data_IF_305383906362
#
_entry.id   IF_305383906362
#
_cell.length_a   1.000
_cell.length_b   1.000
_cell.length_c   1.000
_cell.angle_alpha   90.00
_cell.angle_beta   90.00
_cell.angle_gamma   90.00
#
_symmetry.space_group_name_H-M   'P 1'
#
loop_
_entity.id
_entity.type
_entity.pdbx_description
1 polymer ?
#
# COMPACT_ATOMS: atom_id res chain seq x y z
N UNK A 1 -1.68 -84.29 87.46
CA UNK A 1 -0.85 -84.87 87.34
C UNK A 1 0.36 -83.71 86.49
N UNK A 2 2.02 -84.34 86.82
CA UNK A 2 2.59 -83.42 85.98
C UNK A 2 2.93 -83.89 84.23
N UNK A 3 3.27 -83.08 83.67
CA UNK A 3 4.11 -83.19 82.89
C UNK A 3 4.87 -81.83 82.25
N UNK A 4 5.80 -82.18 81.51
CA UNK A 4 6.42 -80.85 80.96
C UNK A 4 6.54 -80.72 79.73
N UNK A 5 7.36 -80.23 79.08
CA UNK A 5 7.97 -79.60 77.62
C UNK A 5 7.46 -78.91 76.90
N UNK A 6 7.62 -77.92 76.32
CA UNK A 6 8.84 -77.67 75.64
C UNK A 6 8.99 -76.40 75.52
N UNK A 7 9.88 -75.26 75.81
CA UNK A 7 9.96 -73.72 75.18
C UNK A 7 10.59 -73.75 73.46
N UNK A 8 9.53 -73.38 72.55
CA UNK A 8 10.02 -72.53 71.43
C UNK A 8 9.98 -71.55 71.01
N UNK A 9 10.99 -70.80 71.02
CA UNK A 9 11.05 -68.91 70.56
C UNK A 9 11.52 -69.01 69.21
N UNK A 10 9.63 -68.56 68.60
CA UNK A 10 9.96 -68.49 67.19
C UNK A 10 10.26 -67.23 67.63
N UNK A 11 11.28 -66.69 66.54
CA UNK A 11 11.61 -65.17 66.02
C UNK A 11 11.06 -65.33 65.00
N UNK A 12 9.72 -64.15 64.71
CA UNK A 12 9.48 -63.68 63.64
C UNK A 12 10.42 -62.43 63.14
N UNK A 13 11.18 -63.18 62.04
CA UNK A 13 11.61 -62.37 61.27
C UNK A 13 11.01 -61.39 59.89
N UNK A 14 10.20 -60.02 60.85
CA UNK A 14 9.75 -59.03 59.37
C UNK A 14 10.90 -58.69 58.72
N UNK A 15 10.57 -59.93 57.44
CA UNK A 15 11.00 -59.15 56.30
C UNK A 15 10.42 -58.07 55.66
N UNK A 16 10.97 -56.82 55.63
CA UNK A 16 11.13 -55.65 55.11
C UNK A 16 11.00 -56.69 53.71
N UNK A 17 9.94 -56.56 52.67
CA UNK A 17 10.13 -56.70 51.56
C UNK A 17 9.90 -55.36 50.89
N UNK A 18 10.96 -55.22 50.20
CA UNK A 18 11.62 -54.15 49.18
C UNK A 18 10.26 -53.85 48.24
N UNK A 19 9.24 -53.35 48.47
CA UNK A 19 8.31 -53.06 47.54
C UNK A 19 8.79 -52.55 46.16
N UNK A 20 9.44 -53.58 45.39
CA UNK A 20 9.97 -53.00 44.23
C UNK A 20 9.17 -51.32 43.33
N UNK A 21 9.97 -50.33 43.86
CA UNK A 21 9.12 -48.94 43.51
C UNK A 21 8.96 -49.01 41.91
N UNK A 22 7.59 -48.85 41.61
CA UNK A 22 7.25 -49.02 40.48
C UNK A 22 7.57 -47.97 39.53
N UNK A 23 8.03 -48.02 38.17
CA UNK A 23 8.45 -47.67 37.49
C UNK A 23 8.07 -46.09 36.92
N UNK A 24 8.60 -45.23 36.69
CA UNK A 24 7.38 -43.72 36.79
C UNK A 24 6.96 -43.88 34.96
N UNK A 25 5.68 -43.54 34.96
CA UNK A 25 4.87 -43.53 33.43
C UNK A 25 4.26 -42.06 34.00
N UNK A 26 3.95 -41.82 32.18
CA UNK A 26 3.58 -40.38 32.06
C UNK A 26 2.57 -41.13 31.24
N UNK A 27 0.93 -40.45 30.62
CA UNK A 27 0.69 -41.05 29.84
C UNK A 27 -0.28 -39.86 28.95
N UNK A 28 0.25 -39.17 28.03
CA UNK A 28 -0.39 -38.04 27.92
C UNK A 28 -1.78 -38.17 27.13
N UNK A 29 -2.33 -37.66 27.25
CA UNK A 29 -3.93 -37.71 26.87
C UNK A 29 -3.72 -36.93 25.46
N UNK A 30 -3.40 -36.51 24.72
CA UNK A 30 -3.85 -35.22 23.28
C UNK A 30 -3.36 -36.24 22.30
N UNK A 31 -4.15 -36.07 21.41
CA UNK A 31 -4.19 -36.89 19.75
C UNK A 31 -3.28 -35.90 19.25
N UNK A 32 -2.41 -36.83 18.35
CA UNK A 32 -1.26 -36.19 17.64
C UNK A 32 0.26 -35.56 17.86
N UNK A 33 0.13 -35.60 19.68
CA UNK A 33 1.37 -35.06 19.76
C UNK A 33 1.38 -33.78 19.96
N UNK A 34 0.22 -32.68 19.54
CA UNK A 34 0.31 -31.06 19.26
C UNK A 34 -0.95 -30.84 19.73
N UNK A 35 -1.07 -29.51 20.31
CA UNK A 35 -1.97 -28.40 20.36
C UNK A 35 -2.14 -27.39 19.47
N UNK A 36 -3.09 -27.13 18.69
CA UNK A 36 -2.92 -25.64 17.66
C UNK A 36 -3.54 -24.81 18.30
N UNK A 37 -3.32 -23.51 17.92
CA UNK A 37 -4.28 -22.62 18.00
C UNK A 37 -3.99 -21.25 17.48
N UNK A 38 -5.30 -20.67 17.29
CA UNK A 38 -5.19 -19.08 15.99
C UNK A 38 -4.47 -18.02 16.93
N UNK A 39 -4.12 -17.43 16.05
CA UNK A 39 -2.93 -16.03 16.23
C UNK A 39 -3.85 -15.45 17.32
N UNK A 40 -4.69 -15.34 18.19
CA UNK A 40 -4.95 -14.68 18.82
C UNK A 40 -5.21 -14.74 20.46
N UNK A 41 -4.86 -14.30 21.43
CA UNK A 41 -4.44 -15.16 22.69
C UNK A 41 -5.47 -16.58 23.17
N UNK A 42 -5.24 -16.95 23.29
CA UNK A 42 -5.98 -17.83 23.87
C UNK A 42 -5.49 -19.43 25.00
N UNK A 43 -6.90 -19.81 25.64
CA UNK A 43 -5.97 -20.64 26.71
C UNK A 43 -6.78 -22.15 26.57
N UNK A 44 -5.87 -23.22 26.33
CA UNK A 44 -6.39 -24.81 26.35
C UNK A 44 -6.16 -25.11 27.03
N UNK A 45 -6.71 -26.65 27.59
CA UNK A 45 -6.53 -27.67 28.16
C UNK A 45 -5.40 -29.14 27.55
N UNK A 46 -4.75 -29.55 28.61
CA UNK A 46 -4.04 -30.92 28.32
C UNK A 46 -4.44 -31.73 29.68
N UNK A 47 -4.64 -33.11 29.20
CA UNK A 47 -4.42 -33.96 30.54
C UNK A 47 -3.46 -34.90 30.18
N UNK A 48 -3.00 -35.29 31.58
CA UNK A 48 -2.44 -36.56 31.44
C UNK A 48 -2.60 -37.14 32.75
N UNK A 49 -1.74 -38.53 32.90
CA UNK A 49 -1.74 -39.20 33.95
C UNK A 49 -0.23 -39.90 34.73
N UNK A 50 0.32 -39.66 35.88
CA UNK A 50 1.76 -40.38 36.17
C UNK A 50 1.36 -40.37 37.80
N UNK A 51 2.41 -41.54 37.68
CA UNK A 51 2.50 -41.95 39.38
C UNK A 51 3.57 -41.74 40.03
N UNK A 52 4.36 -40.73 39.43
CA UNK A 52 4.89 -40.00 40.45
C UNK A 52 4.96 -38.60 40.25
N UNK A 53 5.27 -37.98 41.08
CA UNK A 53 5.18 -36.19 41.75
C UNK A 53 5.98 -36.02 40.09
N UNK A 54 5.73 -34.89 39.47
CA UNK A 54 5.95 -34.18 38.17
C UNK A 54 6.01 -32.83 37.96
N UNK A 55 7.02 -32.17 37.18
CA UNK A 55 6.84 -30.81 36.49
C UNK A 55 6.79 -30.84 35.62
N UNK A 56 6.07 -29.73 34.75
CA UNK A 56 6.12 -28.63 33.88
C UNK A 56 7.07 -27.83 32.85
N UNK A 57 7.61 -27.42 32.33
CA UNK A 57 8.47 -26.82 31.49
C UNK A 57 7.95 -26.55 30.06
N UNK A 58 8.26 -25.22 29.90
CA UNK A 58 7.86 -25.01 28.63
C UNK A 58 9.73 -24.89 28.06
N UNK A 59 10.36 -26.05 26.55
CA UNK A 59 11.20 -26.47 26.43
C UNK A 59 11.46 -25.27 25.46
N UNK A 60 12.39 -24.86 25.23
CA UNK A 60 12.96 -23.09 24.21
C UNK A 60 13.61 -23.60 23.18
N UNK A 61 13.47 -23.54 22.34
CA UNK A 61 13.99 -22.48 21.31
C UNK A 61 14.06 -20.91 21.32
N UNK A 62 14.27 -20.12 22.21
CA UNK A 62 14.87 -19.34 22.45
C UNK A 62 13.16 -18.14 23.38
N UNK A 63 13.44 -19.03 24.84
CA UNK A 63 12.39 -18.45 25.61
C UNK A 63 11.45 -17.35 25.48
N UNK A 64 10.58 -17.99 24.80
CA UNK A 64 9.32 -18.29 24.30
C UNK A 64 8.03 -17.93 25.62
N UNK A 65 8.19 -16.39 25.81
CA UNK A 65 7.54 -15.25 26.34
C UNK A 65 5.62 -15.35 26.23
N UNK A 66 5.52 -16.15 25.05
CA UNK A 66 4.25 -15.80 24.48
C UNK A 66 3.67 -16.96 25.22
N UNK A 67 4.02 -18.60 25.40
CA UNK A 67 3.31 -19.45 26.51
C UNK A 67 3.82 -19.88 27.52
N UNK A 68 2.34 -19.87 28.41
CA UNK A 68 2.77 -20.45 29.91
C UNK A 68 1.58 -21.80 30.12
N UNK A 69 2.35 -22.19 31.05
CA UNK A 69 1.71 -23.62 31.67
C UNK A 69 1.46 -23.74 33.02
N UNK A 70 0.21 -24.51 33.08
CA UNK A 70 -0.35 -24.14 35.09
C UNK A 70 -0.81 -25.48 35.05
N UNK A 71 -0.82 -25.89 36.59
CA UNK A 71 0.32 -25.91 37.27
C UNK A 71 1.82 -26.42 36.44
N UNK A 72 2.27 -25.78 37.11
CA UNK A 72 4.08 -26.13 36.78
C UNK A 72 4.98 -27.24 37.54
N UNK A 73 3.86 -27.77 38.52
CA UNK A 73 4.59 -29.01 39.32
C UNK A 73 2.86 -29.57 39.98
N UNK A 74 3.04 -31.12 40.60
CA UNK A 74 2.43 -31.65 41.35
C UNK A 74 2.83 -32.79 41.50
N UNK A 75 1.52 -33.75 42.34
CA UNK A 75 1.79 -34.95 42.72
C UNK A 75 0.87 -36.07 41.55
N UNK A 76 1.37 -37.32 42.25
CA UNK A 76 0.66 -38.44 40.88
C UNK A 76 -0.63 -38.20 41.24
N UNK A 77 -1.30 -38.59 39.78
CA UNK A 77 -2.78 -38.97 39.53
C UNK A 77 -3.12 -38.44 38.58
N UNK A 78 -4.17 -37.70 37.63
CA UNK A 78 -4.94 -37.36 36.66
C UNK A 78 -4.19 -35.86 36.70
N UNK A 79 -4.03 -34.92 35.74
CA UNK A 79 -3.72 -33.93 36.22
C UNK A 79 -4.02 -32.97 34.97
N UNK A 80 -4.83 -31.92 34.73
CA UNK A 80 -5.16 -30.58 34.12
C UNK A 80 -4.22 -29.55 34.07
N UNK A 81 -3.58 -29.34 32.67
CA UNK A 81 -2.61 -28.70 32.75
C UNK A 81 -3.16 -27.42 31.50
N UNK A 82 -3.35 -26.39 32.28
CA UNK A 82 -3.71 -24.93 31.64
C UNK A 82 -2.69 -24.14 30.18
N UNK A 83 -2.75 -24.29 29.51
CA UNK A 83 -2.03 -23.61 28.36
C UNK A 83 -2.27 -22.16 27.77
N UNK A 84 -1.59 -21.09 28.66
CA UNK A 84 -2.21 -19.91 28.08
C UNK A 84 -1.65 -19.48 26.96
N UNK A 85 -1.65 -18.70 25.81
CA UNK A 85 -0.84 -18.36 24.86
C UNK A 85 -1.31 -16.94 24.56
N UNK A 86 -0.17 -15.99 24.35
CA UNK A 86 -0.18 -14.63 23.96
C UNK A 86 -0.71 -14.08 22.29
N UNK A 87 -1.32 -13.53 21.99
CA UNK A 87 -1.34 -13.25 20.69
C UNK A 87 -0.25 -13.11 19.95
N UNK A 88 -0.18 -13.98 18.45
CA UNK A 88 0.98 -13.67 17.49
C UNK A 88 0.65 -12.62 16.91
N UNK A 89 1.27 -11.13 16.68
CA UNK A 89 0.85 -10.49 15.78
C UNK A 89 1.86 -10.35 14.16
N UNK A 90 2.44 -11.50 14.23
CA UNK A 90 3.35 -11.40 12.96
C UNK A 90 3.05 -12.39 11.61
N UNK A 91 3.08 -12.15 10.45
CA UNK A 91 2.84 -12.85 9.68
C UNK A 91 3.74 -14.20 9.56
N UNK A 92 4.02 -14.56 10.84
CA UNK A 92 4.90 -15.99 10.80
C UNK A 92 4.30 -17.18 11.80
N UNK A 93 3.93 -18.25 11.74
CA UNK A 93 3.79 -18.97 12.70
C UNK A 93 4.97 -19.56 13.95
N UNK A 94 4.54 -19.82 15.34
CA UNK A 94 5.39 -19.97 16.45
C UNK A 94 5.30 -21.11 16.61
N UNK A 95 5.87 -21.92 17.63
CA UNK A 95 5.83 -23.53 18.05
C UNK A 95 6.81 -23.28 19.11
N UNK A 96 6.07 -23.95 20.11
CA UNK A 96 7.01 -24.21 21.85
C UNK A 96 7.02 -26.16 21.63
N UNK A 97 7.68 -26.20 22.93
CA UNK A 97 7.68 -27.29 23.13
C UNK A 97 7.38 -27.55 24.91
N UNK A 98 6.17 -28.25 25.40
CA UNK A 98 6.05 -28.26 26.75
C UNK A 98 6.16 -29.83 27.27
N UNK A 99 7.07 -29.92 28.03
CA UNK A 99 7.68 -31.31 28.50
C UNK A 99 7.24 -30.93 29.99
N UNK A 100 6.59 -32.74 30.02
CA UNK A 100 6.21 -32.96 31.44
C UNK A 100 7.45 -33.80 31.82
N UNK A 101 7.81 -33.70 32.99
CA UNK A 101 8.92 -34.79 33.67
C UNK A 101 8.42 -35.37 35.06
N UNK A 102 8.29 -36.62 35.03
CA UNK A 102 7.92 -37.65 36.56
C UNK A 102 9.35 -38.32 36.64
N UNK A 103 9.90 -38.48 37.28
CA UNK A 103 11.32 -38.90 37.90
C UNK A 103 12.11 -38.77 36.96
N UNK A 104 12.46 -40.06 36.10
CA UNK A 104 13.52 -40.32 35.11
C UNK A 104 12.91 -40.02 33.37
N UNK A 105 11.32 -40.01 33.68
CA UNK A 105 10.74 -40.29 31.99
C UNK A 105 10.45 -38.87 31.72
N UNK A 106 10.33 -38.26 30.64
CA UNK A 106 9.85 -37.30 30.11
C UNK A 106 8.97 -37.47 28.97
N UNK A 107 7.99 -36.57 28.83
CA UNK A 107 6.72 -36.47 28.14
C UNK A 107 6.28 -34.71 27.18
N UNK A 108 6.89 -35.03 25.62
CA UNK A 108 6.92 -33.19 25.49
C UNK A 108 5.67 -33.53 24.05
N UNK A 109 5.00 -32.52 24.18
CA UNK A 109 4.15 -32.22 22.90
C UNK A 109 4.18 -30.80 22.71
N UNK A 110 3.93 -30.11 21.37
CA UNK A 110 4.28 -29.09 21.12
C UNK A 110 2.94 -28.20 20.77
N UNK A 111 2.93 -27.07 21.55
CA UNK A 111 2.30 -25.22 21.18
C UNK A 111 2.72 -25.10 19.81
N UNK A 112 1.73 -25.38 18.53
CA UNK A 112 1.43 -24.46 17.49
C UNK A 112 0.66 -23.26 17.65
N UNK A 113 1.09 -22.14 16.82
CA UNK A 113 0.32 -21.03 17.00
C UNK A 113 0.81 -20.47 15.70
N UNK A 114 -0.64 -20.20 15.11
CA UNK A 114 -0.74 -19.56 13.43
C UNK A 114 -0.61 -18.40 13.41
N UNK A 115 -0.16 -17.96 12.22
CA UNK A 115 0.76 -16.61 11.75
C UNK A 115 -0.82 -15.82 11.90
N UNK A 116 -0.43 -14.31 12.24
CA UNK A 116 -1.40 -13.19 11.81
C UNK A 116 -1.57 -13.07 10.21
N UNK A 117 -2.78 -12.40 10.10
CA UNK A 117 -3.07 -11.89 8.79
C UNK A 117 -2.41 -10.96 7.98
N UNK A 118 -1.96 -10.67 7.08
CA UNK A 118 -1.28 -10.24 6.76
C UNK A 118 -1.88 -8.87 6.72
N UNK A 119 -0.73 -7.64 7.03
CA UNK A 119 -1.05 -6.44 6.94
C UNK A 119 -0.08 -5.12 6.09
N UNK A 120 -1.04 -4.02 5.50
CA UNK A 120 -0.12 -2.78 4.93
C UNK A 120 -1.14 -1.94 5.65
N UNK A 121 0.02 -0.95 5.83
CA UNK A 121 -0.12 0.55 6.27
C UNK A 121 0.93 1.05 5.77
N UNK A 122 -0.02 2.77 5.24
CA UNK A 122 0.74 3.55 4.33
C UNK A 122 0.58 5.08 5.33
N UNK A 123 1.65 5.63 5.34
CA UNK A 123 1.89 6.95 6.40
C UNK A 123 0.94 7.87 5.89
N UNK A 124 0.53 8.29 4.89
CA UNK A 124 -0.52 9.04 4.14
C UNK A 124 -1.04 8.35 2.27
N UNK A 125 -2.45 8.63 2.25
CA UNK A 125 -3.35 7.89 1.34
C UNK A 125 -3.14 8.96 0.63
N UNK A 126 -2.90 10.46 0.50
CA UNK A 126 -2.84 11.28 -0.17
C UNK A 126 -1.95 12.05 -0.19
N UNK A 127 -1.16 12.76 -1.26
CA UNK A 127 -0.33 13.94 -1.68
C UNK A 127 -0.46 14.30 -3.03
N UNK A 128 -0.18 15.82 -2.48
CA UNK A 128 -0.13 16.61 -3.94
C UNK A 128 1.14 17.38 -3.64
N UNK A 129 1.31 17.65 -5.32
CA UNK A 129 3.22 17.87 -5.36
C UNK A 129 3.08 18.91 -6.53
N UNK A 130 3.71 19.91 -6.85
CA UNK A 130 3.49 21.07 -7.73
C UNK A 130 4.05 20.27 -9.47
N UNK A 131 3.60 21.00 -10.38
CA UNK A 131 4.09 20.80 -11.83
C UNK A 131 5.64 20.16 -12.12
N UNK A 132 6.38 20.65 -11.17
CA UNK A 132 8.05 20.44 -11.54
C UNK A 132 8.15 18.98 -11.23
N UNK A 133 8.91 18.81 -12.36
CA UNK A 133 9.61 17.52 -11.98
C UNK A 133 10.61 17.36 -10.36
N UNK A 134 9.98 16.20 -9.45
CA UNK A 134 10.17 16.11 -8.11
C UNK A 134 10.42 14.81 -7.26
N UNK A 135 10.90 14.31 -6.66
CA UNK A 135 10.87 13.37 -5.59
C UNK A 135 9.25 13.91 -4.37
N UNK A 136 9.10 12.35 -4.17
CA UNK A 136 8.37 11.93 -2.88
C UNK A 136 8.72 11.33 -2.22
N UNK A 137 7.88 10.72 -0.77
CA UNK A 137 8.81 9.43 -0.12
C UNK A 137 7.16 8.82 0.47
N UNK A 138 6.54 7.16 0.61
CA UNK A 138 5.50 6.93 1.60
C UNK A 138 6.88 6.09 2.46
N UNK A 139 6.06 6.06 3.69
CA UNK A 139 6.15 5.15 4.17
C UNK A 139 5.44 3.23 4.35
N UNK A 140 5.98 2.62 4.17
CA UNK A 140 5.17 1.36 4.37
C UNK A 140 5.75 0.53 5.28
N UNK A 141 4.45 -0.28 6.26
CA UNK A 141 4.58 -0.83 7.19
C UNK A 141 4.02 -2.76 6.99
N UNK A 142 4.25 -3.29 7.15
CA UNK A 142 4.10 -4.46 7.23
C UNK A 142 3.75 -5.48 8.30
N UNK A 143 3.88 -6.45 9.08
CA UNK A 143 3.63 -6.96 9.99
C UNK A 143 4.95 -8.49 9.75
N UNK A 144 5.62 -8.38 9.19
CA UNK A 144 6.44 -9.06 8.30
C UNK A 144 6.03 -10.32 7.12
N UNK A 145 5.14 -9.89 6.73
CA UNK A 145 4.23 -10.10 5.46
C UNK A 145 4.77 -9.30 4.64
N UNK A 146 5.78 -9.82 2.97
CA UNK A 146 5.99 -9.23 1.86
C UNK A 146 4.64 -8.48 1.66
N UNK A 147 5.47 -7.48 0.75
CA UNK A 147 4.89 -6.39 -0.04
C UNK A 147 5.31 -6.21 -1.44
N UNK A 148 4.15 -5.65 -2.28
CA UNK A 148 4.00 -5.37 -3.79
C UNK A 148 3.69 -3.82 -3.99
N UNK A 149 3.78 -3.36 -4.97
CA UNK A 149 3.31 -2.17 -5.52
C UNK A 149 2.78 -1.81 -7.06
N UNK A 150 1.52 -1.55 -7.91
CA UNK A 150 1.16 -1.68 -8.47
C UNK A 150 0.69 0.27 -9.18
N UNK A 151 0.30 0.52 -10.00
CA UNK A 151 -0.10 1.58 -10.30
C UNK A 151 1.05 2.68 -10.56
N UNK A 152 2.28 2.08 -10.87
CA UNK A 152 2.90 3.69 -10.98
C UNK A 152 3.21 4.10 -13.08
N UNK A 153 2.83 4.88 -12.86
CA UNK A 153 2.47 5.63 -14.69
C UNK A 153 3.93 5.92 -15.25
N UNK A 154 4.10 5.82 -16.38
CA UNK A 154 4.88 6.17 -17.14
C UNK A 154 6.07 7.27 -17.24
N UNK A 155 5.28 8.67 -16.34
CA UNK A 155 5.68 9.69 -15.75
C UNK A 155 6.50 9.75 -14.21
N UNK A 156 6.56 8.29 -13.71
CA UNK A 156 7.28 8.04 -12.49
C UNK A 156 7.90 7.13 -12.27
N UNK A 157 8.85 6.99 -11.50
CA UNK A 157 9.57 5.58 -11.09
C UNK A 157 9.24 5.61 -9.61
N UNK A 158 9.26 4.20 -8.90
CA UNK A 158 9.76 3.92 -7.74
C UNK A 158 10.61 3.41 -7.61
N UNK A 159 11.39 4.05 -5.97
CA UNK A 159 12.83 3.06 -5.69
C UNK A 159 12.60 1.54 -5.49
N UNK A 160 11.42 1.31 -5.36
CA UNK A 160 11.02 -0.35 -5.29
C UNK A 160 9.60 -0.52 -5.49
N UNK A 161 9.14 -1.62 -6.10
CA UNK A 161 7.88 -2.16 -6.60
C UNK A 161 7.63 -3.45 -5.71
N UNK A 162 8.56 -3.71 -4.13
CA UNK A 162 8.40 -5.36 -3.91
C UNK A 162 8.81 -5.05 -2.53
N UNK A 163 9.37 -5.78 -1.63
CA UNK A 163 10.31 -5.36 -0.13
C UNK A 163 9.57 -7.03 0.29
N UNK A 164 10.64 -7.51 1.11
CA UNK A 164 10.08 -8.81 1.77
C UNK A 164 9.85 -7.77 3.52
N UNK A 165 9.79 -6.71 3.84
CA UNK A 165 9.26 -6.29 4.85
C UNK A 165 8.89 -4.42 4.46
N UNK A 166 8.64 -4.06 5.82
CA UNK A 166 8.29 -2.79 5.80
C UNK A 166 9.60 -1.59 4.95
N UNK A 167 9.24 -0.60 4.40
CA UNK A 167 10.25 0.27 3.94
C UNK A 167 9.57 1.54 3.31
N UNK A 168 10.62 2.80 3.06
CA UNK A 168 10.24 3.92 3.15
C UNK A 168 9.98 3.45 1.30
N UNK A 169 9.31 3.92 0.47
CA UNK A 169 9.47 4.17 -0.94
C UNK A 169 9.59 5.65 -1.34
N UNK A 170 10.27 6.22 -2.31
CA UNK A 170 10.87 7.20 -2.80
C UNK A 170 9.99 6.87 -4.56
N UNK A 171 9.33 8.01 -4.55
CA UNK A 171 8.66 8.48 -5.63
C UNK A 171 9.19 9.42 -6.62
N UNK A 172 9.46 9.05 -7.97
CA UNK A 172 10.62 10.38 -8.78
C UNK A 172 9.82 10.48 -9.68
N UNK A 173 9.57 11.76 -10.22
CA UNK A 173 8.66 12.09 -11.56
C UNK A 173 9.17 12.94 -12.04
N UNK A 174 8.67 13.23 -13.35
CA UNK A 174 8.88 14.05 -14.19
C UNK A 174 7.95 15.28 -14.32
N UNK A 175 8.35 16.42 -14.92
CA UNK A 175 7.25 17.44 -14.89
C UNK A 175 6.32 17.26 -15.73
N UNK A 176 4.91 17.79 -15.13
CA UNK A 176 3.88 17.60 -15.80
C UNK A 176 3.38 19.35 -16.51
N UNK A 177 3.79 19.38 -18.37
CA UNK A 177 4.01 20.59 -18.75
C UNK A 177 2.54 20.68 -19.25
N UNK A 178 1.46 19.86 -19.32
CA UNK A 178 -0.15 19.94 -19.26
C UNK A 178 -0.73 20.84 -18.83
N UNK A 179 -1.57 21.94 -19.14
CA UNK A 179 -2.62 22.65 -18.49
C UNK A 179 -3.66 21.68 -17.42
N UNK A 180 -3.36 20.58 -17.58
CA UNK A 180 -4.44 19.30 -16.91
C UNK A 180 -3.68 18.90 -15.58
N UNK A 181 -4.15 18.52 -14.36
CA UNK A 181 -3.26 17.82 -13.30
C UNK A 181 -3.08 16.53 -13.58
N UNK A 182 -2.54 15.53 -13.04
CA UNK A 182 -2.64 14.31 -13.64
C UNK A 182 -2.21 13.39 -12.20
N UNK A 183 -2.98 12.68 -11.74
CA UNK A 183 -2.82 11.85 -11.03
C UNK A 183 -2.11 9.80 -11.09
N UNK A 184 -1.69 9.79 -10.00
CA UNK A 184 -0.90 8.05 -9.68
C UNK A 184 -1.87 7.63 -8.88
N UNK A 185 -1.98 6.34 -8.96
CA UNK A 185 -3.66 5.52 -8.29
C UNK A 185 -2.42 4.49 -7.54
N UNK A 186 -1.19 4.53 -6.72
CA UNK A 186 -0.45 3.58 -6.02
C UNK A 186 -1.03 2.82 -5.18
N UNK A 187 -0.90 1.31 -5.55
CA UNK A 187 -1.66 0.55 -4.40
C UNK A 187 -0.72 -0.26 -4.07
N UNK A 188 -0.56 -0.21 -2.79
CA UNK A 188 0.60 -1.34 -2.11
C UNK A 188 -0.32 -2.58 -1.42
N UNK A 189 0.26 -3.53 -1.97
CA UNK A 189 -0.13 -4.52 -1.53
C UNK A 189 0.28 -5.84 -1.03
N UNK A 190 0.32 -5.95 0.32
CA UNK A 190 0.66 -7.25 1.21
C UNK A 190 -0.36 -8.33 1.10
N UNK A 191 -0.23 -9.48 0.67
CA UNK A 191 -0.70 -10.94 0.47
C UNK A 191 -2.10 -10.31 0.11
N UNK A 192 -3.08 -10.40 0.97
CA UNK A 192 -4.72 -9.96 0.68
C UNK A 192 -4.67 -8.70 0.79
N UNK A 193 -4.02 -7.97 2.19
CA UNK A 193 -4.26 -6.93 2.39
C UNK A 193 -3.93 -5.56 1.77
N UNK A 194 -4.71 -4.38 0.97
CA UNK A 194 -4.26 -3.38 0.34
C UNK A 194 -4.23 -1.92 1.14
N UNK A 195 -3.62 -1.05 0.71
CA UNK A 195 -3.84 0.59 0.49
C UNK A 195 -3.63 1.27 -0.68
N UNK A 196 -4.02 2.18 -0.82
CA UNK A 196 -3.95 3.00 -1.68
C UNK A 196 -3.54 4.47 -1.46
N UNK A 197 -2.21 4.59 -2.49
CA UNK A 197 -1.51 5.91 -2.04
C UNK A 197 -2.06 7.04 -3.32
N UNK A 198 -2.82 8.03 -3.45
CA UNK A 198 -2.83 9.15 -4.39
C UNK A 198 -2.25 10.25 -4.20
N UNK A 199 -1.22 10.16 -5.52
CA UNK A 199 -0.44 11.49 -5.74
C UNK A 199 -1.21 12.22 -6.89
N UNK A 200 -0.94 13.62 -6.39
CA UNK A 200 -1.65 14.52 -7.18
C UNK A 200 -0.64 15.24 -8.21
N UNK A 201 -0.38 15.69 -8.93
CA UNK A 201 0.83 16.53 -9.46
C UNK A 201 -0.09 17.64 -10.40
N UNK A 202 -0.03 18.89 -9.75
CA UNK A 202 -0.60 19.84 -10.62
C UNK A 202 -0.44 19.91 -11.80
N UNK A 203 -1.55 21.00 -12.46
CA UNK A 203 -1.18 21.60 -14.09
C UNK A 203 0.12 22.16 -13.60
N UNK A 204 0.65 23.03 -15.09
CA UNK A 204 1.33 24.14 -15.41
C UNK A 204 0.64 24.92 -16.17
N UNK A 205 1.55 26.17 -15.74
CA UNK A 205 0.55 27.18 -16.15
C UNK A 205 0.29 27.42 -17.72
N UNK A 206 -0.72 27.87 -18.25
CA UNK A 206 -1.66 27.66 -19.57
C UNK A 206 -0.40 28.28 -20.43
N UNK A 207 -0.05 27.92 -21.60
CA UNK A 207 0.37 28.69 -22.84
C UNK A 207 0.09 28.76 -24.15
N UNK A 208 -0.06 29.97 -24.49
CA UNK A 208 -0.96 29.82 -25.97
C UNK A 208 0.61 30.80 -27.02
N UNK A 209 0.40 30.41 -28.39
CA UNK A 209 0.88 30.47 -29.32
C UNK A 209 0.15 30.94 -30.29
N UNK A 210 -0.11 31.65 -31.48
CA UNK A 210 -0.76 31.57 -33.06
C UNK A 210 0.82 31.86 -33.72
N UNK A 211 -0.12 31.35 -35.04
CA UNK A 211 0.99 30.92 -36.27
C UNK A 211 1.47 32.44 -36.70
N UNK A 212 0.69 33.02 -36.46
CA UNK A 212 0.65 34.89 -37.15
C UNK A 212 0.30 35.90 -36.71
N UNK A 213 0.56 36.55 -36.21
CA UNK A 213 0.47 38.05 -35.27
C UNK A 213 0.04 39.53 -36.00
N UNK A 214 0.07 38.74 -37.32
CA UNK A 214 -0.84 40.09 -37.97
C UNK A 214 -0.90 39.73 -39.53
N UNK A 215 -1.94 39.88 -40.34
CA UNK A 215 -2.23 39.94 -41.64
C UNK A 215 -2.94 40.70 -42.14
N UNK A 216 -2.40 41.57 -43.22
CA UNK A 216 -2.91 42.38 -44.15
C UNK A 216 -3.95 41.37 -45.42
N UNK A 217 -5.06 41.74 -45.32
CA UNK A 217 -5.98 41.49 -46.79
C UNK A 217 -6.54 42.47 -47.74
N UNK A 218 -7.24 41.81 -48.48
CA UNK A 218 -7.75 42.83 -49.60
C UNK A 218 -9.10 43.22 -49.29
N UNK A 219 -9.51 43.82 -49.71
CA UNK A 219 -10.91 45.02 -49.72
C UNK A 219 -12.25 44.06 -50.16
N UNK A 220 -12.06 43.11 -50.49
CA UNK A 220 -12.75 42.04 -50.96
C UNK A 220 -13.45 41.03 -49.63
N UNK A 221 -14.58 40.18 -49.19
CA UNK A 221 -14.59 39.45 -48.37
C UNK A 221 -13.97 37.98 -48.59
N UNK A 222 -13.51 37.29 -47.55
CA UNK A 222 -12.47 36.31 -47.75
C UNK A 222 -12.38 35.92 -46.30
N UNK A 223 -11.45 34.40 -46.60
CA UNK A 223 -11.36 33.90 -45.13
C UNK A 223 -9.65 33.42 -45.30
N UNK A 224 -9.02 33.67 -44.22
CA UNK A 224 -7.67 32.62 -43.91
C UNK A 224 -7.77 31.90 -42.26
N UNK A 225 -6.99 31.09 -41.76
CA UNK A 225 -6.87 30.40 -40.67
C UNK A 225 -5.86 30.65 -40.58
N UNK A 226 -5.61 31.09 -38.91
CA UNK A 226 -5.00 30.72 -37.94
C UNK A 226 -4.65 29.72 -37.09
N UNK A 227 -3.68 28.75 -36.99
CA UNK A 227 -3.32 27.56 -36.01
C UNK A 227 -3.09 28.28 -34.36
N UNK A 228 -3.77 27.89 -34.11
CA UNK A 228 -3.58 27.99 -32.19
C UNK A 228 -3.24 27.10 -31.27
N UNK A 229 -1.52 27.03 -30.95
CA UNK A 229 -1.47 26.14 -30.03
C UNK A 229 -1.61 26.73 -28.91
N UNK A 230 -2.06 25.35 -27.50
CA UNK A 230 -1.49 25.19 -26.49
C UNK A 230 -1.24 24.24 -25.71
N UNK A 231 -0.68 24.18 -24.58
CA UNK A 231 -0.44 22.97 -23.80
C UNK A 231 -1.49 22.13 -23.22
N UNK A 232 -2.44 21.91 -23.77
CA UNK A 232 -4.20 21.61 -23.59
C UNK A 232 -4.79 22.81 -22.61
N UNK A 233 -4.65 23.87 -22.44
CA UNK A 233 -4.94 25.13 -21.93
C UNK A 233 -6.56 24.93 -22.90
N UNK A 234 -7.67 25.86 -22.22
CA UNK A 234 -8.53 26.19 -22.44
C UNK A 234 -8.44 27.96 -23.12
N UNK A 235 -8.79 27.73 -24.29
CA UNK A 235 -8.51 29.30 -24.99
C UNK A 235 -9.58 30.44 -25.41
N UNK A 236 -9.79 31.55 -25.16
CA UNK A 236 -10.85 32.51 -25.76
C UNK A 236 -10.40 33.24 -26.63
N UNK A 237 -10.92 33.86 -27.93
CA UNK A 237 -10.42 34.94 -28.70
C UNK A 237 -11.51 36.53 -28.39
N UNK A 238 -11.22 37.32 -28.32
CA UNK A 238 -11.35 38.63 -28.10
C UNK A 238 -11.53 39.72 -28.71
N UNK A 239 -12.27 41.11 -28.98
CA UNK A 239 -11.88 42.27 -29.95
C UNK A 239 -12.20 41.91 -31.03
N UNK A 240 -13.00 40.94 -31.29
CA UNK A 240 -13.82 40.75 -32.78
C UNK A 240 -14.43 41.62 -33.34
N UNK A 241 -14.18 42.80 -34.56
CA UNK A 241 -14.95 43.75 -34.85
C UNK A 241 -16.59 43.20 -35.34
N UNK A 242 -17.96 43.84 -36.10
CA UNK A 242 -18.29 43.37 -36.45
C UNK A 242 -18.38 42.90 -38.05
N UNK A 243 -17.36 43.29 -38.40
CA UNK A 243 -17.39 42.60 -39.51
C UNK A 243 -16.02 41.44 -40.07
N UNK A 244 -15.83 40.82 -38.91
CA UNK A 244 -15.06 39.53 -38.57
C UNK A 244 -15.84 38.50 -38.08
N UNK A 245 -15.49 37.34 -38.26
CA UNK A 245 -16.41 36.46 -37.40
C UNK A 245 -14.92 35.15 -37.07
N UNK A 246 -15.20 34.70 -36.33
CA UNK A 246 -14.28 33.85 -35.44
C UNK A 246 -15.09 31.66 -35.59
N UNK A 247 -14.21 31.02 -35.91
CA UNK A 247 -14.82 29.52 -35.92
C UNK A 247 -14.01 28.82 -35.82
N UNK A 248 -13.09 28.71 -34.37
CA UNK A 248 -14.08 28.70 -33.78
C UNK A 248 -13.68 29.58 -33.29
N UNK A 249 -14.52 30.79 -32.06
CA UNK A 249 -13.55 31.98 -30.97
C UNK A 249 -13.30 31.64 -29.89
N UNK A 250 -13.71 29.81 -29.21
CA UNK A 250 -13.02 29.46 -28.37
C UNK A 250 -12.79 28.32 -28.28
N UNK A 251 -12.01 27.55 -27.70
CA UNK A 251 -11.33 26.34 -27.83
C UNK A 251 -10.74 25.87 -26.33
N UNK A 252 -10.73 24.29 -26.64
CA UNK A 252 -9.74 23.31 -25.41
C UNK A 252 -8.63 22.26 -25.95
N UNK A 253 -7.27 23.14 -25.94
CA UNK A 253 -6.32 22.54 -26.68
C UNK A 253 -6.10 23.21 -27.82
N UNK A 254 -5.22 22.99 -28.81
CA UNK A 254 -4.60 23.88 -29.62
C UNK A 254 -6.16 23.21 -30.85
N UNK A 255 -6.24 23.96 -31.77
CA UNK A 255 -6.57 24.25 -32.77
C UNK A 255 -6.55 25.60 -33.89
N UNK A 256 -7.23 24.84 -35.10
CA UNK A 256 -6.91 26.28 -35.61
C UNK A 256 -8.39 26.97 -36.12
N UNK A 257 -8.58 27.98 -36.37
CA UNK A 257 -9.38 29.04 -36.34
C UNK A 257 -9.60 29.72 -37.47
N UNK A 258 -10.58 29.42 -38.37
CA UNK A 258 -11.02 30.17 -39.38
C UNK A 258 -11.77 31.96 -39.03
N UNK A 259 -10.71 32.50 -39.75
CA UNK A 259 -10.82 34.08 -39.55
C UNK A 259 -12.15 34.59 -40.91
N UNK A 260 -13.12 34.38 -40.20
CA UNK A 260 -13.99 35.03 -41.77
C UNK A 260 -14.19 36.73 -42.19
N UNK A 261 -14.07 37.89 -42.86
CA UNK A 261 -14.23 38.90 -43.13
C UNK A 261 -14.70 39.44 -43.66
N UNK A 262 -15.45 40.34 -43.88
CA UNK A 262 -16.48 41.02 -45.04
C UNK A 262 -15.95 42.23 -45.97
N UNK A 263 -16.48 42.36 -47.11
CA UNK A 263 -15.56 43.68 -47.43
C UNK A 263 -15.82 44.50 -46.94
N UNK A 264 -14.59 45.25 -47.31
CA UNK A 264 -14.11 46.68 -47.17
C UNK A 264 -15.19 47.66 -48.15
N UNK A 265 -16.20 48.48 -48.11
CA UNK A 265 -16.65 49.31 -49.06
C UNK A 265 -16.34 50.52 -48.87
N UNK A 266 -15.12 50.97 -47.82
CA UNK A 266 -14.97 52.41 -47.30
C UNK A 266 -13.54 52.65 -48.22
N UNK A 267 -13.26 53.94 -48.45
CA UNK A 267 -12.27 54.29 -49.13
C UNK A 267 -11.21 54.66 -48.19
N UNK A 268 -11.31 53.86 -47.01
CA UNK A 268 -9.73 54.18 -45.69
C UNK A 268 -9.99 52.74 -45.29
N UNK A 269 -8.52 51.84 -45.12
CA UNK A 269 -8.33 50.94 -44.92
C UNK A 269 -9.20 50.87 -42.90
N UNK A 270 -9.46 49.83 -42.83
CA UNK A 270 -9.57 49.27 -41.46
C UNK A 270 -8.62 48.29 -40.92
N UNK A 271 -8.88 48.30 -39.41
CA UNK A 271 -7.70 47.34 -38.58
C UNK A 271 -8.51 46.98 -37.67
N UNK A 272 -8.54 45.55 -36.89
CA UNK A 272 -8.69 45.20 -35.74
C UNK A 272 -7.98 44.19 -34.84
N UNK A 273 -7.66 44.35 -33.66
CA UNK A 273 -6.83 43.48 -33.09
C UNK A 273 -7.24 42.85 -32.28
N UNK A 274 -7.40 41.30 -32.91
CA UNK A 274 -8.31 39.92 -31.96
C UNK A 274 -7.10 39.44 -31.07
N UNK A 275 -7.54 39.44 -29.87
CA UNK A 275 -6.74 38.72 -28.68
C UNK A 275 -7.13 37.80 -28.62
N UNK A 276 -6.15 36.31 -28.35
CA UNK A 276 -6.66 35.01 -27.86
C UNK A 276 -5.68 35.35 -26.55
N UNK A 277 -6.79 34.39 -25.38
CA UNK A 277 -5.88 34.41 -24.12
C UNK A 277 -6.53 32.77 -23.85
N UNK A 278 -5.19 32.15 -22.92
CA UNK A 278 -5.26 31.19 -22.14
C UNK A 278 -4.44 31.24 -21.05
N UNK A 279 -6.00 31.04 -19.76
CA UNK A 279 -5.54 31.37 -18.46
C UNK A 279 -5.06 32.96 -18.73
N UNK A 280 -3.51 33.25 -17.72
CA UNK A 280 -3.31 34.58 -18.27
C UNK A 280 -2.31 35.11 -19.39
N UNK A 281 -1.99 34.09 -20.07
CA UNK A 281 -1.19 34.17 -21.50
C UNK A 281 -2.04 34.99 -22.20
N UNK A 282 -1.25 35.69 -22.91
CA UNK A 282 -2.15 36.45 -24.65
C UNK A 282 -1.30 36.66 -25.23
N UNK A 283 -1.92 36.34 -26.69
CA UNK A 283 -1.73 36.69 -27.72
C UNK A 283 -2.47 37.54 -29.03
N UNK A 284 -2.19 38.38 -29.87
CA UNK A 284 -2.86 39.18 -30.41
C UNK A 284 -2.77 38.94 -31.71
N UNK A 285 -3.73 38.87 -32.64
CA UNK A 285 -3.64 39.06 -34.12
C UNK A 285 -4.26 40.18 -34.76
N UNK A 286 -2.92 41.01 -35.26
CA UNK A 286 -3.36 42.53 -36.23
C UNK A 286 -4.22 42.27 -37.61
N UNK A 287 -5.49 42.76 -37.56
CA UNK A 287 -5.78 42.20 -39.31
C UNK A 287 -5.88 43.46 -39.67
N UNK A 288 -5.40 43.75 -41.00
CA UNK A 288 -5.48 44.90 -41.65
C UNK A 288 -6.31 44.65 -43.25
N UNK A 289 -7.28 45.34 -43.07
CA UNK A 289 -7.91 45.30 -44.81
C UNK A 289 -8.06 46.14 -45.37
N UNK A 290 -7.25 46.30 -46.62
CA UNK A 290 -7.16 47.73 -47.48
C UNK A 290 -8.64 47.74 -48.33
N UNK A 291 -8.52 49.49 -48.27
CA UNK A 291 -9.51 50.34 -48.54
C UNK A 291 -9.94 49.85 -50.35
N UNK A 292 -11.07 49.69 -50.73
CA UNK A 292 -11.31 49.43 -51.88
C UNK A 292 -10.29 50.46 -53.07
N UNK A 293 -10.08 49.52 -53.73
CA UNK A 293 -9.29 49.71 -55.03
C UNK A 293 -7.28 49.82 -54.37
N UNK A 294 -6.98 49.08 -53.11
CA UNK A 294 -6.20 49.00 -52.33
C UNK A 294 -5.74 47.76 -52.93
N UNK A 295 -4.40 47.41 -53.50
CA UNK A 295 -4.13 46.48 -54.28
C UNK A 295 -2.53 45.64 -53.45
N UNK A 296 -2.90 44.62 -52.82
CA UNK A 296 -1.17 44.08 -52.78
C UNK A 296 -0.41 43.52 -53.66
N UNK A 297 1.04 44.42 -53.86
CA UNK A 297 1.30 43.76 -55.10
C UNK A 297 1.93 42.37 -54.73
N UNK A 298 2.05 41.45 -55.24
CA UNK A 298 2.54 39.79 -54.97
C UNK A 298 4.45 39.63 -54.85
N UNK A 299 4.63 40.48 -53.60
CA UNK A 299 6.62 40.14 -53.23
C UNK A 299 6.47 39.55 -52.42
N UNK A 300 6.77 38.25 -52.50
CA UNK A 300 8.03 37.53 -52.07
C UNK A 300 7.49 36.80 -50.48
N UNK A 301 7.92 35.37 -50.60
CA UNK A 301 7.84 34.29 -49.76
C UNK A 301 8.82 34.43 -48.93
#
# INVERSE_FOLDING_TARGET
MRNKSLFFFIFILISYGCAKEEAPKIDLNISGGQISGQHISSSQTVTFTTNKSWTATVAESGSPSWVSVRPTSGKAGTITLNIDMQANAVYQSRDADVTITAGTITNTFRVHQDAAPPTVTIDRSIQNVGYETGSATVAVSTNGAPWSLSGVPSWMTASSIGAPTATTVTFTYQANLLAVAREANLVFTSVTATKTHVMTQAAAPATISIDQNAKTVESVSGSFSVAVTTNSAAWKASGIPAWVTLTPSENTGSGNVVVNFTQNTTNASREATITFTAGSAVKTLTLTQLRTGGYIDGGNL
#
